data_IF_601096509585
#
_entry.id   IF_601096509585
#
_cell.length_a   1.000
_cell.length_b   1.000
_cell.length_c   1.000
_cell.angle_alpha   90.00
_cell.angle_beta   90.00
_cell.angle_gamma   90.00
#
_symmetry.space_group_name_H-M   'P 1'
#
loop_
_entity.id
_entity.type
_entity.pdbx_description
1 polymer ?
#
# COMPACT_ATOMS: atom_id res chain seq x y z
N UNK A 1 17.44 1.37 -4.62
CA UNK A 1 16.62 1.84 -3.31
C UNK A 1 16.66 3.52 -3.28
N UNK A 2 16.10 4.21 -3.58
CA UNK A 2 15.72 5.54 -3.70
C UNK A 2 16.60 6.46 -3.20
N UNK A 3 16.49 6.20 -1.54
CA UNK A 3 17.35 6.22 -1.21
C UNK A 3 18.08 5.38 0.16
N UNK A 4 19.49 5.67 0.26
CA UNK A 4 20.47 4.67 0.87
C UNK A 4 20.03 3.99 2.18
N UNK A 5 19.72 5.07 3.33
CA UNK A 5 18.67 4.35 4.25
C UNK A 5 17.77 3.17 4.10
N UNK A 6 16.79 3.31 3.26
CA UNK A 6 15.84 2.14 3.48
C UNK A 6 16.03 1.21 3.82
N UNK A 7 17.70 0.48 3.39
CA UNK A 7 17.75 -0.65 3.45
C UNK A 7 18.01 -1.03 5.60
N UNK A 8 18.18 0.37 5.83
CA UNK A 8 17.83 -0.19 7.64
C UNK A 8 16.39 -0.07 7.89
N UNK A 9 15.58 -0.13 7.28
CA UNK A 9 13.76 0.19 7.78
C UNK A 9 13.26 -0.95 7.78
N UNK A 10 13.09 -2.02 8.66
CA UNK A 10 12.40 -2.76 8.55
C UNK A 10 10.65 -2.81 8.58
N UNK A 11 10.09 -3.74 8.41
CA UNK A 11 10.49 -4.90 7.36
C UNK A 11 10.81 -4.27 6.04
N UNK A 12 11.60 -4.71 4.86
CA UNK A 12 11.91 -4.45 3.93
C UNK A 12 10.29 -4.09 3.12
N UNK A 13 9.57 -4.75 2.92
CA UNK A 13 8.46 -5.24 2.28
C UNK A 13 7.52 -3.79 1.78
N UNK A 14 8.15 -3.08 2.91
CA UNK A 14 7.17 -1.96 2.81
C UNK A 14 7.75 -0.35 1.85
N UNK A 15 8.72 -1.26 1.89
CA UNK A 15 9.99 -0.03 0.61
C UNK A 15 10.37 -1.16 -0.32
N UNK A 16 9.97 -2.31 -0.60
CA UNK A 16 10.58 -3.22 -1.78
C UNK A 16 9.37 -2.93 -2.65
N UNK A 17 9.54 -1.63 -3.43
CA UNK A 17 9.11 -1.34 -4.63
C UNK A 17 9.17 -1.72 -5.55
N UNK A 18 10.58 -2.07 -5.60
CA UNK A 18 10.58 -2.94 -7.15
C UNK A 18 9.28 -4.53 -7.32
N UNK A 19 8.92 -3.68 -8.79
CA UNK A 19 8.53 -5.27 -9.62
C UNK A 19 8.65 -6.39 -10.04
N UNK A 20 7.82 -7.06 -10.48
CA UNK A 20 8.93 -9.04 -10.84
C UNK A 20 9.76 -8.23 -11.86
N UNK A 21 9.16 -7.58 -12.96
CA UNK A 21 9.88 -7.14 -14.20
C UNK A 21 11.27 -6.24 -13.84
N UNK A 22 11.72 -6.46 -12.39
CA UNK A 22 12.83 -5.31 -12.36
C UNK A 22 12.89 -3.94 -12.01
N UNK A 23 11.68 -3.24 -12.67
CA UNK A 23 11.60 -2.02 -12.75
C UNK A 23 10.77 -1.36 -11.29
N UNK A 24 11.06 -0.61 -10.66
CA UNK A 24 10.36 0.08 -9.50
C UNK A 24 9.10 0.98 -9.87
N UNK A 25 8.43 0.88 -8.68
CA UNK A 25 7.00 1.47 -8.69
C UNK A 25 6.93 2.77 -8.81
N UNK A 26 7.98 3.40 -8.88
CA UNK A 26 8.54 4.86 -8.74
C UNK A 26 8.30 5.57 -10.09
N UNK A 27 6.82 6.71 -10.34
CA UNK A 27 6.68 7.52 -11.62
C UNK A 27 7.78 8.22 -11.93
N UNK A 28 8.49 8.58 -12.87
CA UNK A 28 8.93 9.47 -13.30
C UNK A 28 8.03 10.72 -13.74
N UNK A 29 8.91 11.90 -12.87
CA UNK A 29 8.02 12.89 -12.73
C UNK A 29 7.82 13.84 -13.92
N UNK A 30 8.15 13.50 -14.61
CA UNK A 30 8.42 14.57 -15.94
C UNK A 30 7.61 14.13 -16.44
N UNK A 31 6.83 12.83 -16.44
CA UNK A 31 5.50 12.38 -17.42
C UNK A 31 4.36 12.14 -16.29
N UNK A 32 4.17 12.48 -15.02
CA UNK A 32 3.32 12.87 -14.44
C UNK A 32 2.48 14.08 -15.08
N UNK A 33 0.68 13.13 -15.28
CA UNK A 33 -0.03 14.68 -15.40
C UNK A 33 0.24 16.05 -14.61
N UNK A 34 -0.50 17.06 -15.58
CA UNK A 34 0.04 18.46 -14.69
C UNK A 34 -1.13 18.76 -12.99
N UNK A 35 -2.49 17.94 -13.81
CA UNK A 35 -3.35 17.93 -12.37
C UNK A 35 -2.73 17.02 -11.41
N UNK A 36 -1.98 16.18 -11.60
CA UNK A 36 -0.89 15.20 -10.33
C UNK A 36 -0.39 16.35 -9.75
N UNK A 37 0.34 16.97 -10.23
CA UNK A 37 1.77 17.88 -9.96
C UNK A 37 1.24 18.78 -9.14
N UNK A 38 -0.15 19.65 -9.44
CA UNK A 38 -0.78 20.34 -8.74
C UNK A 38 -1.09 20.34 -7.42
N UNK A 39 -1.04 19.14 -7.05
CA UNK A 39 -1.54 18.08 -5.87
C UNK A 39 -0.45 17.88 -4.81
N UNK A 40 0.76 17.89 -5.58
CA UNK A 40 2.17 17.44 -5.15
C UNK A 40 3.00 18.62 -4.75
N UNK A 41 3.55 18.89 -3.35
CA UNK A 41 4.33 19.54 -2.19
C UNK A 41 5.67 19.53 -3.01
N UNK A 42 5.79 20.97 -3.67
CA UNK A 42 7.43 20.96 -4.05
C UNK A 42 8.12 21.15 -2.63
N UNK A 43 9.36 20.62 -2.05
CA UNK A 43 9.84 21.01 -1.57
C UNK A 43 11.44 21.44 -2.20
N UNK A 44 11.24 23.24 -1.77
CA UNK A 44 12.82 23.60 -2.63
C UNK A 44 13.93 23.72 -1.88
N UNK A 45 14.26 23.15 -0.83
CA UNK A 45 15.04 22.92 0.36
C UNK A 45 16.13 21.49 -0.11
N UNK A 46 15.39 20.79 -0.70
CA UNK A 46 15.99 19.78 -1.09
C UNK A 46 17.63 20.22 -2.09
N UNK A 47 18.76 20.00 -2.16
CA UNK A 47 20.16 20.14 -2.86
C UNK A 47 19.86 19.86 -4.17
N UNK A 48 19.67 18.62 -4.50
CA UNK A 48 19.78 17.66 -5.61
C UNK A 48 18.60 18.20 -6.11
N UNK A 49 18.39 18.11 -7.63
CA UNK A 49 17.19 18.34 -8.13
C UNK A 49 16.92 16.61 -8.63
N UNK A 50 17.38 15.95 -8.99
CA UNK A 50 17.32 14.46 -8.53
C UNK A 50 16.54 13.91 -7.28
N UNK A 51 17.03 14.55 -5.97
CA UNK A 51 16.30 14.59 -4.98
C UNK A 51 14.89 15.08 -4.73
N UNK A 52 14.64 15.92 -5.39
CA UNK A 52 13.30 16.90 -5.76
C UNK A 52 12.61 15.67 -6.43
N UNK A 53 12.97 15.21 -7.19
CA UNK A 53 11.97 14.44 -8.63
C UNK A 53 12.00 13.25 -7.87
N UNK A 54 12.64 12.83 -7.05
CA UNK A 54 12.36 11.69 -6.30
C UNK A 54 11.45 11.71 -5.05
N UNK A 55 11.58 13.43 -4.38
CA UNK A 55 10.43 13.13 -3.63
C UNK A 55 8.89 13.59 -3.82
N UNK A 56 8.93 14.33 -4.91
CA UNK A 56 7.91 13.89 -5.93
C UNK A 56 7.20 13.13 -6.52
N UNK A 57 7.98 11.93 -6.90
CA UNK A 57 7.69 10.37 -7.34
C UNK A 57 7.16 9.95 -5.85
N UNK A 58 8.27 9.75 -4.77
CA UNK A 58 7.56 9.56 -3.64
C UNK A 58 5.71 10.17 -3.34
N UNK A 59 5.83 10.99 -3.41
CA UNK A 59 4.28 11.68 -2.98
C UNK A 59 3.27 11.15 -3.88
N UNK A 60 3.69 10.97 -5.38
CA UNK A 60 2.28 10.61 -5.95
C UNK A 60 2.03 9.08 -5.74
N UNK A 61 3.36 8.68 -5.25
CA UNK A 61 3.02 6.95 -5.45
C UNK A 61 2.17 6.89 -4.08
N UNK A 62 2.93 7.56 -2.67
CA UNK A 62 1.90 7.59 -1.51
C UNK A 62 0.33 8.20 -1.28
N UNK A 63 0.22 9.13 -2.22
CA UNK A 63 -0.88 9.49 -2.30
C UNK A 63 -1.96 8.87 -3.28
N UNK A 64 -1.57 7.70 -3.98
CA UNK A 64 -2.29 7.11 -4.30
C UNK A 64 -2.24 7.21 -6.33
N UNK A 65 -1.52 7.29 -6.93
CA UNK A 65 -1.05 7.50 -8.18
C UNK A 65 -0.76 6.10 -8.93
N UNK A 66 -2.25 5.74 -9.69
CA UNK A 66 -2.05 4.47 -10.21
C UNK A 66 -1.96 4.62 -12.22
N UNK A 67 -1.69 5.88 -12.63
CA UNK A 67 -1.50 5.86 -13.71
C UNK A 67 -0.60 5.41 -14.69
N UNK A 68 -0.45 5.28 -15.66
CA UNK A 68 0.33 4.08 -17.03
C UNK A 68 1.48 5.61 -17.13
N UNK A 69 2.51 5.90 -16.20
CA UNK A 69 3.33 6.26 -16.51
C UNK A 69 4.90 5.97 -16.20
N UNK A 70 5.70 5.82 -17.38
CA UNK A 70 7.32 4.83 -17.17
C UNK A 70 7.61 5.76 -15.81
N UNK A 71 8.29 4.30 -15.22
CA UNK A 71 8.71 4.18 -13.96
C UNK A 71 10.30 4.24 -13.74
N UNK A 72 10.98 4.54 -12.59
CA UNK A 72 12.30 4.50 -12.52
C UNK A 72 12.99 3.60 -12.98
N UNK A 73 14.13 2.98 -13.32
CA UNK A 73 14.85 1.79 -13.78
C UNK A 73 16.05 0.96 -12.53
N UNK A 74 16.76 2.59 -12.29
CA UNK A 74 17.68 2.92 -11.35
C UNK A 74 17.47 4.13 -10.50
N UNK A 75 18.13 4.58 -9.03
CA UNK A 75 17.97 5.67 -7.98
C UNK A 75 19.64 5.85 -8.76
N UNK A 76 19.95 7.25 -8.62
CA UNK A 76 21.42 7.70 -8.54
C UNK A 76 21.26 7.93 -7.20
N UNK A 77 22.55 7.90 -6.49
CA UNK A 77 22.92 8.12 -5.07
C UNK A 77 22.56 10.13 -4.93
N UNK A 78 22.17 9.80 -4.29
CA UNK A 78 22.09 11.53 -3.65
C UNK A 78 22.73 12.03 -2.56
N UNK A 79 22.92 13.77 -2.34
CA UNK A 79 23.73 14.10 -1.61
C UNK A 79 23.18 13.45 0.22
N UNK A 80 24.26 12.87 0.62
CA UNK A 80 23.73 12.50 2.57
C UNK A 80 22.54 13.74 3.45
N UNK A 81 22.70 14.67 2.70
CA UNK A 81 21.87 15.87 3.90
C UNK A 81 20.37 15.80 2.61
N UNK A 82 20.47 15.13 1.47
CA UNK A 82 18.91 15.26 0.75
C UNK A 82 18.23 13.86 1.91
N UNK A 83 19.21 12.76 1.63
CA UNK A 83 18.71 11.85 2.53
C UNK A 83 17.96 11.72 3.71
N UNK A 84 18.38 12.37 4.67
CA UNK A 84 18.14 13.07 5.67
C UNK A 84 17.35 14.07 5.65
N UNK A 85 17.22 14.57 4.76
CA UNK A 85 15.98 15.58 4.70
C UNK A 85 15.09 14.49 4.35
N UNK A 86 14.52 14.14 3.66
CA UNK A 86 14.02 13.24 3.13
C UNK A 86 13.44 12.39 4.02
N UNK A 87 14.36 11.55 5.34
CA UNK A 87 13.97 10.83 6.70
C UNK A 87 12.87 11.55 7.42
N UNK A 88 13.67 13.10 7.69
CA UNK A 88 13.30 13.42 8.83
C UNK A 88 11.47 14.08 8.34
N UNK A 89 11.21 14.50 6.85
CA UNK A 89 9.81 14.81 5.91
C UNK A 89 8.83 13.64 6.45
N UNK A 90 9.37 12.34 6.51
CA UNK A 90 8.12 11.11 5.79
C UNK A 90 8.45 10.39 7.18
N UNK A 91 9.34 10.28 8.04
CA UNK A 91 9.69 9.09 9.00
C UNK A 91 9.09 9.73 10.26
N UNK A 92 9.20 9.07 11.19
CA UNK A 92 8.69 9.41 12.93
C UNK A 92 10.50 9.33 13.24
N UNK A 93 10.72 10.51 13.77
CA UNK A 93 12.38 11.13 14.60
C UNK A 93 12.85 9.83 15.01
N UNK A 94 12.29 8.80 16.18
CA UNK A 94 13.33 8.10 16.50
C UNK A 94 13.85 7.02 15.36
N UNK A 95 13.21 6.96 13.72
CA UNK A 95 13.98 6.34 13.03
C UNK A 95 14.89 7.13 12.27
N UNK A 96 14.93 8.41 12.08
CA UNK A 96 16.07 9.10 12.11
C UNK A 96 16.99 9.51 12.62
N UNK A 97 16.89 8.81 14.23
CA UNK A 97 17.63 8.58 14.94
C UNK A 97 18.69 7.18 14.85
N UNK A 98 17.66 6.12 14.59
CA UNK A 98 17.92 5.07 14.67
C UNK A 98 19.27 4.93 12.92
N UNK A 99 18.56 5.39 12.14
CA UNK A 99 19.41 5.57 10.59
C UNK A 99 21.23 6.12 11.43
N UNK A 100 21.09 7.06 12.34
CA UNK A 100 22.42 7.65 11.98
C UNK A 100 23.15 6.84 12.68
N UNK A 101 22.32 6.01 13.97
CA UNK A 101 23.00 5.51 14.86
C UNK A 101 23.72 3.89 14.09
N UNK A 102 22.97 3.63 13.19
CA UNK A 102 23.40 2.43 12.50
C UNK A 102 24.53 2.91 11.15
N UNK A 103 24.18 3.96 10.89
CA UNK A 103 25.06 4.05 9.87
C UNK A 103 26.48 4.42 10.65
N UNK A 104 26.65 5.24 11.80
CA UNK A 104 28.17 5.35 12.96
C UNK A 104 28.38 3.77 13.44
N UNK A 105 27.50 2.80 13.74
CA UNK A 105 27.95 1.56 14.11
C UNK A 105 28.55 0.80 12.66
N UNK A 106 28.10 1.29 11.57
CA UNK A 106 28.25 0.64 10.68
C UNK A 106 29.97 1.35 9.77
N UNK A 107 30.85 2.06 10.90
CA UNK A 107 31.94 2.90 10.16
C UNK A 107 31.66 3.78 9.14
N UNK A 108 30.64 4.62 8.93
CA UNK A 108 30.92 5.57 8.35
C UNK A 108 31.31 7.31 9.22
N UNK A 109 31.73 8.01 8.27
CA UNK A 109 32.21 8.96 8.84
C UNK A 109 31.15 9.91 9.73
N UNK A 110 31.61 9.82 10.67
CA UNK A 110 30.61 10.52 11.61
C UNK A 110 30.40 12.39 11.67
N UNK A 111 31.42 12.90 11.59
CA UNK A 111 31.16 14.16 10.91
C UNK A 111 30.48 14.52 9.47
N UNK A 112 30.25 13.41 9.33
CA UNK A 112 29.43 14.28 7.54
C UNK A 112 28.37 13.67 8.05
N UNK A 113 28.27 12.35 9.10
CA UNK A 113 26.46 11.70 9.10
C UNK A 113 26.19 12.83 10.14
N UNK A 114 26.74 12.98 11.19
CA UNK A 114 26.36 14.08 11.97
C UNK A 114 26.29 15.45 11.49
N UNK A 115 26.58 16.14 11.09
CA UNK A 115 26.72 17.24 9.75
C UNK A 115 25.24 17.02 8.92
N UNK A 116 24.92 16.26 8.19
CA UNK A 116 23.96 15.90 7.53
C UNK A 116 22.36 16.34 8.01
N UNK A 117 22.86 14.97 9.11
CA UNK A 117 21.53 14.51 10.07
C UNK A 117 21.17 16.52 10.53
N UNK A 118 22.03 17.23 10.70
CA UNK A 118 21.78 18.30 11.35
C UNK A 118 21.07 19.12 10.35
N UNK A 119 21.87 19.19 9.68
CA UNK A 119 21.20 20.12 8.22
C UNK A 119 19.71 19.91 7.65
N UNK A 120 19.50 18.21 7.24
CA UNK A 120 18.51 18.01 7.49
C UNK A 120 17.12 17.87 8.43
N UNK A 121 17.55 18.09 9.26
CA UNK A 121 16.13 18.61 10.02
C UNK A 121 15.65 19.54 10.25
N UNK A 122 15.86 20.65 9.18
CA UNK A 122 14.93 21.66 9.19
C UNK A 122 13.62 21.28 7.88
N UNK A 123 13.06 19.82 7.47
CA UNK A 123 12.43 19.50 6.61
C UNK A 123 10.98 19.59 7.77
N UNK A 124 10.29 20.53 6.92
CA UNK A 124 8.51 20.37 7.67
C UNK A 124 7.96 18.66 7.61
N UNK A 125 7.67 18.19 8.51
CA UNK A 125 6.76 16.83 8.43
C UNK A 125 5.50 16.42 7.57
N UNK A 126 5.78 16.08 6.81
CA UNK A 126 4.83 15.54 5.43
C UNK A 126 3.50 14.97 6.22
N UNK A 127 2.42 15.11 6.40
CA UNK A 127 1.15 14.40 6.76
C UNK A 127 0.95 14.14 5.41
N UNK A 128 1.09 13.84 4.14
CA UNK A 128 0.76 13.17 2.71
C UNK A 128 -0.08 12.05 2.56
N UNK A 129 -0.67 11.41 3.77
CA UNK A 129 -1.57 9.76 4.45
C UNK A 129 -3.06 10.65 3.98
N UNK A 130 -3.21 12.35 4.49
CA UNK A 130 -4.36 13.07 4.80
C UNK A 130 -4.88 13.54 3.61
N UNK A 131 -4.49 13.43 2.73
CA UNK A 131 -4.60 14.15 1.43
C UNK A 131 -4.37 13.66 0.11
N UNK A 132 -5.07 12.20 -0.30
CA UNK A 132 -4.94 11.60 -1.40
C UNK A 132 -4.98 12.35 -2.57
N UNK A 133 -4.60 12.04 -3.85
CA UNK A 133 -4.60 12.38 -4.87
C UNK A 133 -6.31 12.76 -5.42
N UNK A 134 -6.60 13.46 -5.71
CA UNK A 134 -8.31 14.18 -6.20
C UNK A 134 -8.10 13.56 -7.57
N UNK A 135 -8.95 12.82 -8.33
CA UNK A 135 -9.40 12.50 -10.04
C UNK A 135 -10.82 13.58 -9.78
N UNK A 136 -10.81 14.25 -11.28
CA UNK A 136 -12.27 14.81 -11.42
C UNK A 136 -13.22 13.78 -12.18
N UNK A 137 -12.98 12.62 -12.46
CA UNK A 137 -13.62 11.75 -13.37
C UNK A 137 -13.99 10.13 -12.46
N UNK A 138 -13.43 10.27 -11.07
CA UNK A 138 -13.69 9.30 -10.45
C UNK A 138 -15.21 8.55 -10.31
N UNK A 139 -15.80 10.02 -10.45
CA UNK A 139 -17.52 9.74 -10.08
C UNK A 139 -17.87 9.47 -11.75
N UNK A 140 -17.49 9.69 -12.37
CA UNK A 140 -18.06 9.85 -14.15
C UNK A 140 -17.56 7.88 -14.44
N UNK A 141 -16.17 6.94 -13.92
CA UNK A 141 -15.92 6.19 -14.61
C UNK A 141 -16.96 5.12 -14.56
N UNK A 142 -16.63 4.59 -15.48
CA UNK A 142 -17.86 3.25 -16.32
C UNK A 142 -16.86 2.43 -16.36
N UNK A 143 -16.92 1.36 -16.11
CA UNK A 143 -16.28 0.02 -16.51
C UNK A 143 -17.13 -0.82 -17.37
N UNK A 144 -16.39 -1.51 -18.16
CA UNK A 144 -17.05 -2.75 -19.04
C UNK A 144 -17.74 -3.56 -18.57
N UNK A 145 -17.03 -3.94 -17.61
CA UNK A 145 -17.35 -4.86 -16.23
C UNK A 145 -18.25 -4.96 -15.33
N UNK A 146 -18.97 -3.73 -15.27
CA UNK A 146 -20.01 -3.40 -14.64
C UNK A 146 -21.53 -3.88 -15.80
N UNK A 147 -20.92 -3.69 -17.27
CA UNK A 147 -21.93 -3.86 -18.03
C UNK A 147 -22.14 -5.09 -18.36
N UNK A 148 -21.40 -5.93 -18.34
CA UNK A 148 -20.75 -7.43 -18.46
C UNK A 148 -21.33 -8.10 -17.71
N UNK A 149 -21.28 -7.56 -16.28
CA UNK A 149 -21.83 -8.17 -15.34
C UNK A 149 -21.52 -9.84 -14.86
N UNK A 150 -20.31 -9.38 -14.48
CA UNK A 150 -19.73 -11.15 -14.49
C UNK A 150 -19.80 -11.80 -13.17
N UNK A 151 -20.30 -12.90 -12.81
CA UNK A 151 -20.42 -13.71 -11.97
C UNK A 151 -18.75 -13.76 -10.69
N UNK A 152 -19.07 -13.18 -9.72
CA UNK A 152 -17.70 -12.68 -8.63
C UNK A 152 -18.33 -14.24 -7.96
N UNK A 153 -17.85 -14.62 -7.35
CA UNK A 153 -17.55 -15.73 -5.83
C UNK A 153 -16.59 -15.22 -5.04
N UNK A 154 -17.48 -14.91 -3.87
CA UNK A 154 -16.85 -14.19 -2.63
C UNK A 154 -16.54 -15.53 -1.99
N UNK A 155 -15.30 -15.87 -1.69
CA UNK A 155 -14.74 -16.83 -0.71
C UNK A 155 -14.70 -16.48 0.36
N UNK A 156 -15.28 -16.96 1.69
CA UNK A 156 -15.07 -16.67 3.13
C UNK A 156 -15.04 -17.64 4.06
N UNK A 157 -13.58 -18.35 4.32
CA UNK A 157 -13.00 -19.16 4.92
C UNK A 157 -13.53 -18.30 6.66
N UNK A 158 -13.71 -19.34 7.56
CA UNK A 158 -14.26 -18.80 8.91
C UNK A 158 -13.94 -20.25 9.73
N UNK A 159 -13.67 -19.69 10.84
CA UNK A 159 -13.96 -20.39 12.41
C UNK A 159 -14.06 -19.52 13.52
N UNK A 160 -15.16 -20.61 14.28
CA UNK A 160 -15.70 -20.21 15.50
C UNK A 160 -16.26 -18.26 15.20
N UNK A 161 -16.29 -17.36 14.24
CA UNK A 161 -16.67 -16.12 14.41
C UNK A 161 -18.10 -16.13 13.74
N UNK A 162 -18.82 -16.47 13.99
CA UNK A 162 -20.43 -16.68 13.50
C UNK A 162 -21.15 -14.92 14.05
N UNK A 163 -20.57 -14.44 14.96
CA UNK A 163 -21.33 -12.95 15.01
C UNK A 163 -20.40 -12.43 13.76
N UNK A 164 -19.53 -12.03 13.71
CA UNK A 164 -18.71 -11.42 12.60
C UNK A 164 -19.06 -12.05 11.01
N UNK A 165 -19.33 -12.99 10.76
CA UNK A 165 -19.68 -13.59 9.77
C UNK A 165 -21.52 -13.21 9.35
N UNK A 166 -22.29 -12.86 10.56
CA UNK A 166 -23.52 -12.46 10.08
C UNK A 166 -23.37 -11.14 9.69
N UNK A 167 -22.42 -10.14 10.14
CA UNK A 167 -22.29 -8.72 10.07
C UNK A 167 -21.75 -9.10 8.12
N UNK A 168 -20.93 -9.92 7.96
CA UNK A 168 -20.51 -9.72 6.69
C UNK A 168 -21.56 -9.92 5.60
N UNK A 169 -22.47 -11.39 6.19
CA UNK A 169 -23.27 -11.77 4.78
C UNK A 169 -24.43 -10.70 4.66
N UNK A 170 -24.87 -9.66 5.94
CA UNK A 170 -25.63 -8.80 5.89
C UNK A 170 -25.26 -7.87 5.31
N UNK A 171 -23.79 -7.32 5.26
CA UNK A 171 -23.32 -6.05 4.02
C UNK A 171 -23.56 -6.73 2.64
N UNK A 172 -23.02 -7.63 2.48
CA UNK A 172 -23.37 -8.67 1.13
C UNK A 172 -25.27 -8.23 0.88
N UNK A 173 -26.06 -9.24 1.51
CA UNK A 173 -27.21 -8.65 1.24
C UNK A 173 -27.23 -7.12 0.70
N UNK A 174 -26.90 -6.35 1.24
CA UNK A 174 -27.29 -5.04 0.85
C UNK A 174 -26.20 -4.61 -0.21
N UNK A 175 -25.79 -5.23 -1.11
CA UNK A 175 -24.64 -4.59 -2.22
C UNK A 175 -25.69 -4.38 -2.89
N UNK A 176 -25.41 -3.92 -4.18
CA UNK A 176 -25.33 -2.97 -5.20
C UNK A 176 -25.51 -3.63 -6.25
N UNK A 177 -24.14 -4.28 -6.25
CA UNK A 177 -24.09 -5.83 -7.54
C UNK A 177 -24.80 -7.28 -7.15
N UNK A 178 -25.49 -7.85 -7.84
CA UNK A 178 -26.46 -8.37 -7.59
C UNK A 178 -25.34 -10.13 -8.21
N UNK A 179 -24.57 -10.14 -8.76
CA UNK A 179 -24.13 -11.06 -9.67
C UNK A 179 -23.24 -11.64 -8.88
N UNK A 180 -23.19 -12.52 -7.93
CA UNK A 180 -22.50 -12.97 -7.13
C UNK A 180 -22.87 -14.16 -6.47
N UNK A 181 -21.85 -15.18 -6.26
CA UNK A 181 -22.13 -16.18 -5.34
C UNK A 181 -21.49 -16.00 -4.04
N UNK A 182 -21.82 -16.82 -2.67
CA UNK A 182 -20.98 -16.77 -1.72
C UNK A 182 -20.80 -18.04 -1.12
N UNK A 183 -19.34 -18.31 -1.10
CA UNK A 183 -19.12 -19.43 -0.11
C UNK A 183 -18.37 -19.43 0.86
N UNK A 184 -18.76 -20.10 1.80
CA UNK A 184 -18.23 -20.22 2.97
C UNK A 184 -17.66 -21.18 3.51
N UNK A 185 -16.67 -21.23 3.47
CA UNK A 185 -15.53 -22.67 3.97
C UNK A 185 -15.71 -22.88 5.58
N UNK A 186 -16.08 -23.13 6.56
CA UNK A 186 -16.47 -23.37 7.70
C UNK A 186 -15.79 -24.15 8.53
N UNK A 187 -14.62 -23.89 9.17
CA UNK A 187 -13.76 -24.54 10.27
C UNK A 187 -14.48 -24.40 11.81
N UNK A 188 -15.76 -24.31 11.94
CA UNK A 188 -16.20 -23.89 13.42
C UNK A 188 -16.64 -25.64 14.13
N UNK A 189 -16.26 -25.87 15.59
CA UNK A 189 -16.97 -27.29 15.68
C UNK A 189 -17.48 -26.51 17.32
N UNK A 190 -18.48 -26.29 17.04
CA UNK A 190 -19.65 -27.53 16.60
C UNK A 190 -19.91 -26.43 15.27
N UNK A 191 -20.55 -27.26 14.02
CA UNK A 191 -20.78 -26.41 12.95
C UNK A 191 -21.93 -26.54 12.97
N UNK A 192 -22.36 -25.13 13.02
CA UNK A 192 -23.79 -24.83 12.92
C UNK A 192 -24.32 -24.28 11.40
N UNK A 193 -25.04 -25.59 11.29
CA UNK A 193 -25.65 -25.40 10.01
C UNK A 193 -27.18 -24.92 9.68
N UNK A 194 -27.52 -24.60 10.84
CA UNK A 194 -29.23 -23.88 10.84
C UNK A 194 -28.41 -22.20 11.11
N UNK A 195 -27.41 -21.83 10.97
CA UNK A 195 -26.83 -20.57 10.78
C UNK A 195 -26.82 -19.88 9.04
N UNK A 196 -26.62 -21.24 8.41
CA UNK A 196 -26.27 -21.22 6.94
C UNK A 196 -27.86 -20.63 6.38
N UNK A 197 -29.01 -20.88 6.89
CA UNK A 197 -30.19 -20.92 6.55
C UNK A 197 -31.08 -19.98 6.47
N UNK A 198 -32.02 -19.06 5.30
CA UNK A 198 -33.09 -18.12 5.38
C UNK A 198 -31.91 -16.71 4.87
N UNK A 199 -30.37 -17.08 4.14
CA UNK A 199 -30.26 -16.03 3.48
C UNK A 199 -30.81 -15.41 2.56
N UNK A 200 -30.70 -14.06 1.94
CA UNK A 200 -31.05 -13.72 0.61
C UNK A 200 -29.78 -13.67 -0.26
N UNK A 201 -28.84 -14.23 -0.11
CA UNK A 201 -27.60 -14.79 -0.88
C UNK A 201 -27.78 -15.92 -1.59
N UNK A 202 -27.16 -16.09 -2.70
CA UNK A 202 -26.52 -17.19 -3.40
C UNK A 202 -25.69 -18.00 -2.57
N UNK A 203 -25.83 -18.81 -1.14
CA UNK A 203 -24.74 -19.12 -0.27
C UNK A 203 -25.21 -20.41 -0.15
N UNK A 204 -23.60 -20.93 0.11
CA UNK A 204 -22.65 -22.15 -0.03
C UNK A 204 -22.21 -22.25 0.82
N UNK A 205 -22.33 -23.71 2.13
CA UNK A 205 -21.76 -23.59 3.75
C UNK A 205 -20.89 -24.72 2.92
N UNK A 206 -19.75 -24.64 3.62
CA UNK A 206 -18.69 -26.26 2.82
C UNK A 206 -18.15 -26.26 4.52
N UNK A 207 -18.62 -27.37 5.05
CA UNK A 207 -18.08 -27.66 6.66
C UNK A 207 -16.36 -28.42 6.21
N UNK A 208 -15.50 -27.90 7.20
CA UNK A 208 -13.56 -28.31 7.00
C UNK A 208 -13.37 -28.82 8.38
N UNK A 209 -12.89 -29.62 8.22
CA UNK A 209 -12.94 -30.09 10.07
C UNK A 209 -11.23 -29.70 10.42
N UNK A 210 -10.23 -29.70 8.98
CA UNK A 210 -9.11 -28.99 8.85
C UNK A 210 -8.66 -27.48 9.40
N UNK A 211 -8.18 -27.06 10.28
CA UNK A 211 -8.04 -25.85 10.54
C UNK A 211 -6.98 -25.16 9.81
N UNK A 212 -7.16 -24.64 8.10
CA UNK A 212 -6.26 -24.39 7.87
C UNK A 212 -6.42 -23.74 6.71
N UNK A 213 -6.91 -21.71 6.45
CA UNK A 213 -6.87 -21.38 6.18
C UNK A 213 -6.67 -21.63 4.47
N UNK A 214 -5.33 -21.79 3.91
CA UNK A 214 -5.04 -22.09 2.87
C UNK A 214 -5.80 -23.38 2.31
N UNK A 215 -6.12 -24.49 2.91
CA UNK A 215 -7.03 -25.57 2.25
C UNK A 215 -8.88 -24.80 2.16
N UNK A 216 -9.29 -24.53 2.57
CA UNK A 216 -10.69 -23.49 3.45
C UNK A 216 -10.27 -22.47 1.70
N UNK A 217 -9.76 -21.86 1.48
CA UNK A 217 -9.47 -21.17 0.16
C UNK A 217 -9.60 -22.06 -1.30
N UNK A 218 -8.49 -23.10 -1.09
CA UNK A 218 -8.59 -23.73 -2.21
C UNK A 218 -9.79 -24.94 -2.42
N UNK A 219 -10.68 -25.36 -1.26
CA UNK A 219 -11.26 -26.07 -1.35
C UNK A 219 -12.88 -25.27 -1.78
N UNK A 220 -12.95 -23.85 -1.85
CA UNK A 220 -13.95 -23.17 -2.38
C UNK A 220 -13.51 -23.00 -3.82
N UNK A 221 -12.47 -23.18 -3.96
CA UNK A 221 -12.26 -22.92 -6.23
C UNK A 221 -12.63 -24.03 -6.68
N UNK A 222 -12.38 -24.98 -5.95
CA UNK A 222 -12.77 -26.40 -6.06
C UNK A 222 -15.01 -27.11 -6.59
#
# INVERSE_FOLDING_TARGET
MIFSFLKYLQPVNYFSLARNNGSFAFPKVEELPAVVLQQLEKDPCFYSEKAKSYDISWQALQKGYVGEVTTYQHFESLPLVDEYRFLHKYFHPIWCVYVLLLRLVSFKNPFREVSAFIKGRGAKRSNYLQHPLKYSDYGSFQSSLLEEKPLVSVIIPTLNRYEYLKDVLLDLESQDYQYFEVIVVDQSDPFQEDFYKGWKLDLSAIQQKEKALWLARNRAIK
#
